data_IF_281018915480
#
_entry.id   IF_281018915480
#
_cell.length_a   1.000
_cell.length_b   1.000
_cell.length_c   1.000
_cell.angle_alpha   90.00
_cell.angle_beta   90.00
_cell.angle_gamma   90.00
#
_symmetry.space_group_name_H-M   'P 1'
#
loop_
_entity.id
_entity.type
_entity.pdbx_description
1 polymer ?
#
# COMPACT_ATOMS: atom_id res chain seq x y z
N UNK A 1 37.89 22.86 74.77
CA UNK A 1 37.96 23.44 73.54
C UNK A 1 38.40 22.45 72.18
N UNK A 2 39.01 21.74 72.83
CA UNK A 2 39.86 20.38 71.65
C UNK A 2 38.38 19.57 71.17
N UNK A 3 37.98 19.08 72.37
CA UNK A 3 36.53 18.12 71.56
C UNK A 3 35.66 18.42 70.98
N UNK A 4 35.27 20.07 70.58
CA UNK A 4 34.34 20.62 70.36
C UNK A 4 35.00 21.20 69.17
N UNK A 5 36.06 21.41 68.93
CA UNK A 5 36.62 20.81 67.29
C UNK A 5 36.54 20.12 66.38
N UNK A 6 36.86 18.52 67.41
CA UNK A 6 36.87 17.61 66.37
C UNK A 6 35.51 17.22 66.18
N UNK A 7 34.53 17.54 66.99
CA UNK A 7 33.26 17.11 67.21
C UNK A 7 32.68 18.51 65.68
N UNK A 8 33.14 18.99 65.35
CA UNK A 8 32.76 20.12 64.53
C UNK A 8 33.68 19.26 63.00
N UNK A 9 34.66 19.01 62.79
CA UNK A 9 35.56 18.48 61.59
C UNK A 9 34.82 16.99 61.86
N UNK A 10 34.20 15.97 62.44
CA UNK A 10 33.67 14.47 62.27
C UNK A 10 32.16 15.15 61.18
N UNK A 11 31.36 16.32 61.79
CA UNK A 11 29.93 16.17 61.00
C UNK A 11 30.21 17.27 60.03
N UNK A 12 31.53 18.12 59.46
CA UNK A 12 31.39 18.47 58.25
C UNK A 12 32.37 17.67 57.22
N UNK A 13 32.75 16.50 57.99
CA UNK A 13 33.58 14.91 56.90
C UNK A 13 32.41 14.19 56.14
N UNK A 14 31.44 14.12 57.66
CA UNK A 14 29.80 13.46 57.22
C UNK A 14 28.88 14.31 56.31
N UNK A 15 29.24 15.13 56.24
CA UNK A 15 27.99 16.34 55.67
C UNK A 15 28.30 16.59 54.27
N UNK A 16 30.05 16.43 54.05
CA UNK A 16 30.51 16.42 52.68
C UNK A 16 30.38 14.78 52.16
N UNK A 17 30.58 13.72 52.51
CA UNK A 17 30.29 12.44 52.01
C UNK A 17 28.81 12.39 52.23
N UNK A 18 27.56 12.49 52.04
CA UNK A 18 26.23 12.28 52.39
C UNK A 18 25.90 13.63 51.19
N UNK A 19 26.65 14.55 51.14
CA UNK A 19 26.47 15.62 49.69
C UNK A 19 27.00 15.04 48.26
N UNK A 20 28.32 14.56 48.18
CA UNK A 20 28.82 13.08 47.55
C UNK A 20 28.13 12.09 47.12
N UNK A 21 27.70 11.77 47.99
CA UNK A 21 26.61 10.08 47.91
C UNK A 21 24.78 10.62 47.11
N UNK A 22 25.02 11.94 47.92
CA UNK A 22 23.38 12.65 47.04
C UNK A 22 23.55 13.05 45.33
N UNK A 23 24.97 13.54 45.48
CA UNK A 23 25.89 14.03 44.12
C UNK A 23 25.35 12.51 43.03
N UNK A 24 26.07 11.65 43.71
CA UNK A 24 26.31 10.32 42.90
C UNK A 24 25.12 9.59 42.46
N UNK A 25 23.79 9.37 43.44
CA UNK A 25 22.78 8.98 43.20
C UNK A 25 22.18 9.89 42.25
N UNK A 26 21.81 11.42 42.22
CA UNK A 26 21.25 11.65 41.14
C UNK A 26 21.69 11.73 39.67
N UNK A 27 22.79 11.60 40.33
CA UNK A 27 23.51 11.49 38.44
C UNK A 27 23.24 9.99 37.86
N UNK A 28 23.28 8.57 38.73
CA UNK A 28 22.67 7.46 38.09
C UNK A 28 21.31 7.57 38.00
N UNK A 29 20.46 8.32 38.49
CA UNK A 29 19.03 8.52 38.09
C UNK A 29 19.26 9.12 37.13
N UNK A 30 19.89 10.16 37.03
CA UNK A 30 19.57 11.08 35.35
C UNK A 30 20.41 9.87 33.85
N UNK A 31 21.05 9.26 34.24
CA UNK A 31 21.63 8.10 33.13
C UNK A 31 20.23 7.08 33.35
N UNK A 32 19.81 6.85 34.42
CA UNK A 32 18.81 5.47 34.04
C UNK A 32 17.67 6.40 33.36
N UNK A 33 17.20 7.54 34.08
CA UNK A 33 15.90 8.29 33.00
C UNK A 33 16.29 8.67 31.36
N UNK A 34 17.72 8.99 31.16
CA UNK A 34 18.44 9.51 29.67
C UNK A 34 18.28 8.27 28.87
N UNK A 35 18.66 7.03 29.70
CA UNK A 35 18.00 5.72 28.66
C UNK A 35 16.68 4.94 28.86
N UNK A 36 16.27 5.42 29.55
CA UNK A 36 14.81 4.87 29.61
C UNK A 36 13.92 5.63 28.76
N UNK A 37 14.48 7.45 28.57
CA UNK A 37 13.98 7.92 26.77
C UNK A 37 14.57 7.53 25.80
N UNK A 38 15.82 7.23 25.95
CA UNK A 38 16.31 7.10 24.67
C UNK A 38 15.50 5.49 24.42
N UNK A 39 15.63 4.61 24.78
CA UNK A 39 15.12 3.52 24.77
C UNK A 39 13.33 3.58 24.15
N UNK A 40 12.47 4.33 25.30
CA UNK A 40 11.53 4.83 24.87
C UNK A 40 10.79 5.32 22.96
N UNK A 41 11.97 6.30 22.96
CA UNK A 41 12.31 7.10 21.65
C UNK A 41 12.50 5.72 20.40
N UNK A 42 13.43 4.90 20.56
CA UNK A 42 13.74 3.97 19.68
C UNK A 42 13.10 2.46 19.62
N UNK A 43 12.17 2.68 20.88
CA UNK A 43 10.99 1.51 20.69
C UNK A 43 9.75 1.82 19.73
N UNK A 44 9.45 3.81 19.86
CA UNK A 44 8.45 4.50 19.14
C UNK A 44 8.86 4.40 17.18
N UNK A 45 10.17 4.43 17.12
CA UNK A 45 10.54 4.67 15.68
C UNK A 45 10.69 3.12 15.42
N UNK A 46 11.06 2.09 15.94
CA UNK A 46 10.82 0.60 15.46
C UNK A 46 9.11 0.13 14.80
N UNK A 47 8.42 0.98 16.40
CA UNK A 47 7.05 0.69 15.81
C UNK A 47 6.09 1.46 14.74
N UNK A 48 7.11 2.65 14.52
CA UNK A 48 6.52 3.81 13.24
C UNK A 48 7.20 2.83 11.81
N UNK A 49 8.40 2.10 11.64
CA UNK A 49 8.54 1.25 10.60
C UNK A 49 7.78 0.55 10.39
N UNK A 50 7.71 -0.29 11.55
CA UNK A 50 6.70 -1.80 11.06
C UNK A 50 5.36 -1.44 11.08
N UNK A 51 4.71 -0.37 11.42
CA UNK A 51 3.63 0.28 10.85
C UNK A 51 3.77 0.74 9.54
N UNK A 52 4.64 1.10 8.35
CA UNK A 52 4.69 1.53 7.43
C UNK A 52 5.10 0.36 6.65
N UNK A 53 5.84 -0.87 6.87
CA UNK A 53 6.39 -1.97 6.41
C UNK A 53 4.77 -2.61 6.08
N UNK A 54 4.01 -2.36 7.23
CA UNK A 54 3.02 -3.10 7.53
C UNK A 54 1.68 -2.55 6.02
N UNK A 55 1.60 -1.32 6.53
CA UNK A 55 0.74 -0.66 5.24
C UNK A 55 1.25 -0.96 3.78
N UNK A 56 2.52 -1.12 3.53
CA UNK A 56 3.72 -1.03 2.39
C UNK A 56 2.96 -2.65 1.63
N UNK A 57 3.05 -3.96 2.47
CA UNK A 57 2.77 -4.50 2.23
C UNK A 57 1.06 -4.72 1.88
N UNK A 58 0.12 -4.15 2.57
CA UNK A 58 -0.85 -4.61 2.83
C UNK A 58 -1.53 -3.82 1.09
N UNK A 59 -0.91 -2.55 0.71
CA UNK A 59 -1.38 -2.24 -0.46
C UNK A 59 -0.78 -2.80 -1.47
N UNK A 60 0.32 -3.77 -1.40
CA UNK A 60 0.96 -4.98 -2.63
C UNK A 60 0.09 -5.58 -2.40
N UNK A 61 -0.48 -5.85 -1.69
CA UNK A 61 -1.14 -7.04 -1.99
C UNK A 61 -2.99 -6.68 -2.57
N UNK A 62 -3.53 -5.52 -2.23
CA UNK A 62 -4.43 -4.87 -2.87
C UNK A 62 -4.12 -4.71 -4.41
N UNK A 63 -3.10 -4.19 -4.80
CA UNK A 63 -2.96 -4.31 -6.05
C UNK A 63 -2.94 -5.09 -6.71
N UNK A 64 -2.65 -6.30 -6.11
CA UNK A 64 -2.27 -7.99 -7.10
C UNK A 64 -3.60 -8.42 -6.87
N UNK A 65 -4.45 -8.37 -6.13
CA UNK A 65 -6.24 -8.28 -6.52
C UNK A 65 -6.98 -7.35 -6.99
N UNK A 66 -6.34 -6.50 -7.13
CA UNK A 66 -7.00 -5.48 -8.45
C UNK A 66 -6.72 -5.85 -9.79
N UNK A 67 -5.25 -6.19 -9.75
CA UNK A 67 -4.77 -6.62 -10.76
C UNK A 67 -5.78 -7.91 -11.49
N UNK A 68 -5.86 -9.03 -10.83
CA UNK A 68 -6.11 -10.16 -10.75
C UNK A 68 -7.47 -10.28 -11.28
N UNK A 69 -8.58 -9.00 -10.56
CA UNK A 69 -10.07 -8.68 -10.79
C UNK A 69 -9.66 -8.39 -12.38
N UNK A 70 -9.03 -7.17 -12.72
CA UNK A 70 -8.91 -6.77 -14.52
C UNK A 70 -8.78 -8.06 -14.85
N UNK A 71 -7.87 -8.61 -14.64
CA UNK A 71 -7.32 -10.03 -16.24
C UNK A 71 -8.67 -10.84 -15.71
N UNK A 72 -9.02 -11.10 -14.51
CA UNK A 72 -10.39 -12.04 -14.72
C UNK A 72 -11.31 -10.97 -15.80
N UNK A 73 -11.90 -9.59 -15.70
CA UNK A 73 -12.65 -9.13 -16.88
C UNK A 73 -11.77 -9.26 -18.12
N UNK A 74 -10.46 -9.21 -18.40
CA UNK A 74 -9.95 -9.23 -19.56
C UNK A 74 -9.94 -10.23 -20.39
N UNK A 75 -10.04 -11.68 -19.04
CA UNK A 75 -9.98 -12.94 -20.26
C UNK A 75 -11.30 -13.43 -20.32
N UNK A 76 -12.65 -13.36 -19.55
CA UNK A 76 -13.89 -12.93 -19.89
C UNK A 76 -14.05 -12.46 -21.10
N UNK A 77 -13.34 -11.27 -21.44
CA UNK A 77 -13.68 -10.29 -22.58
C UNK A 77 -12.84 -11.13 -23.55
N UNK A 78 -11.91 -11.72 -23.98
CA UNK A 78 -11.36 -12.69 -24.86
C UNK A 78 -11.98 -13.72 -24.71
N UNK A 79 -12.96 -14.53 -23.88
CA UNK A 79 -13.57 -15.50 -24.21
C UNK A 79 -14.66 -15.18 -24.71
N UNK A 80 -15.70 -14.15 -25.13
CA UNK A 80 -16.52 -14.20 -25.58
C UNK A 80 -15.83 -13.36 -27.23
N UNK A 81 -14.60 -12.81 -27.42
CA UNK A 81 -14.26 -12.38 -28.58
C UNK A 81 -14.02 -13.22 -29.67
N UNK A 82 -14.81 -12.80 -30.62
CA UNK A 82 -15.16 -14.04 -32.20
C UNK A 82 -14.35 -13.40 -33.80
N UNK A 83 -13.52 -12.51 -33.30
CA UNK A 83 -12.94 -11.81 -34.59
C UNK A 83 -11.89 -12.50 -35.03
N UNK A 84 -11.93 -13.13 -36.23
CA UNK A 84 -11.08 -13.48 -36.88
C UNK A 84 -9.84 -12.75 -37.69
N UNK A 85 -10.41 -11.47 -38.23
CA UNK A 85 -9.44 -10.55 -39.07
C UNK A 85 -8.12 -9.65 -38.20
N UNK A 86 -7.96 -10.15 -37.46
CA UNK A 86 -6.88 -9.53 -36.33
C UNK A 86 -5.70 -9.93 -36.90
N UNK A 87 -4.75 -9.02 -36.36
CA UNK A 87 -3.40 -9.65 -36.34
C UNK A 87 -2.96 -9.58 -35.17
N UNK A 88 -2.19 -10.00 -34.43
CA UNK A 88 -1.22 -10.87 -33.36
C UNK A 88 -0.96 -9.35 -32.30
N UNK A 89 -0.34 -8.29 -33.21
CA UNK A 89 0.18 -7.34 -32.54
C UNK A 89 -0.81 -5.83 -32.55
N UNK A 90 -2.10 -6.72 -33.09
CA UNK A 90 -2.81 -5.40 -32.84
C UNK A 90 -3.85 -5.14 -31.39
N UNK A 91 -3.87 -3.98 -30.69
CA UNK A 91 -4.65 -3.65 -29.33
C UNK A 91 -5.05 -2.79 -29.53
N UNK A 92 -5.70 -2.80 -28.14
CA UNK A 92 -6.94 -1.21 -28.08
C UNK A 92 -7.25 -1.42 -26.61
N UNK A 93 -7.19 0.19 -26.01
CA UNK A 93 -7.40 0.72 -24.18
C UNK A 93 -8.70 0.43 -24.47
N UNK A 94 -9.18 -0.61 -23.57
CA UNK A 94 -11.16 -0.25 -23.54
C UNK A 94 -10.89 0.12 -22.07
N UNK A 95 -12.33 0.95 -21.93
CA UNK A 95 -12.83 1.12 -20.59
C UNK A 95 -14.30 1.04 -20.70
N UNK A 96 -14.16 0.23 -19.34
CA UNK A 96 -15.72 -0.27 -19.06
C UNK A 96 -16.62 0.82 -17.65
N UNK A 97 -17.63 1.37 -17.90
CA UNK A 97 -18.11 1.80 -17.06
C UNK A 97 -18.91 0.15 -16.46
N UNK A 98 -19.19 0.15 -15.47
CA UNK A 98 -19.78 -0.95 -14.71
C UNK A 98 -20.83 -0.72 -13.50
N UNK A 99 -21.39 -1.00 -13.16
CA UNK A 99 -22.32 -1.13 -12.09
C UNK A 99 -22.11 -1.78 -10.63
N UNK A 100 -23.17 -2.14 -9.46
CA UNK A 100 -21.97 -3.13 -8.27
C UNK A 100 -22.52 -4.23 -8.72
N UNK A 101 -23.41 -4.31 -9.52
CA UNK A 101 -23.56 -5.88 -10.34
C UNK A 101 -22.98 -6.58 -11.22
N UNK A 102 -21.46 -5.77 -11.54
CA UNK A 102 -20.98 -6.05 -13.02
C UNK A 102 -21.85 -5.94 -14.31
N UNK A 103 -23.03 -5.20 -14.65
CA UNK A 103 -23.68 -4.83 -15.40
C UNK A 103 -22.83 -3.70 -16.23
N UNK A 104 -22.51 -4.03 -17.64
CA UNK A 104 -22.10 -3.01 -18.37
C UNK A 104 -22.87 -1.71 -18.65
N UNK A 105 -22.39 -0.58 -18.01
CA UNK A 105 -22.95 0.50 -18.96
C UNK A 105 -22.92 0.70 -20.08
N UNK A 106 -21.50 1.10 -20.34
CA UNK A 106 -20.88 1.69 -21.17
C UNK A 106 -19.70 1.02 -21.64
N UNK A 107 -18.66 0.99 -22.78
CA UNK A 107 -18.13 0.77 -23.29
C UNK A 107 -16.99 2.35 -24.57
N UNK A 108 -15.93 2.28 -23.94
CA UNK A 108 -15.49 3.47 -24.61
C UNK A 108 -13.31 2.54 -25.10
N UNK A 109 -13.36 2.52 -26.50
CA UNK A 109 -12.33 2.15 -26.86
C UNK A 109 -11.51 3.45 -27.78
N UNK A 110 -10.21 2.83 -27.05
CA UNK A 110 -9.28 4.57 -27.01
C UNK A 110 -7.75 3.69 -27.74
N UNK A 111 -7.08 4.75 -28.14
CA UNK A 111 -5.56 4.14 -28.55
C UNK A 111 -5.61 3.13 -29.40
N UNK A 112 -6.33 2.58 -30.21
CA UNK A 112 -6.13 1.38 -30.45
C UNK A 112 -5.29 1.26 -31.82
N UNK A 113 -4.32 0.32 -31.55
CA UNK A 113 -3.02 0.23 -32.77
C UNK A 113 -3.03 -0.76 -33.81
N UNK A 114 -3.48 -0.70 -34.87
CA UNK A 114 -4.38 -1.05 -35.99
C UNK A 114 -3.71 -1.21 -37.67
N UNK A 115 -2.88 -1.69 -38.12
CA UNK A 115 -2.27 -1.15 -39.24
C UNK A 115 -3.34 -0.93 -40.50
N UNK A 116 -4.87 -1.72 -40.50
CA UNK A 116 -5.19 -1.73 -41.63
C UNK A 116 -6.78 -0.90 -41.13
N UNK A 117 -6.78 0.44 -41.64
CA UNK A 117 -7.85 1.90 -41.15
C UNK A 117 -9.49 0.77 -41.48
N UNK A 118 -8.94 0.39 -42.98
CA UNK A 118 -10.61 -0.37 -43.25
C UNK A 118 -11.03 -1.41 -42.01
N UNK A 119 -9.98 -2.20 -41.53
CA UNK A 119 -10.67 -2.82 -40.83
C UNK A 119 -10.73 -2.36 -39.33
N UNK A 120 -10.02 -1.41 -39.06
CA UNK A 120 -9.92 -0.79 -37.63
C UNK A 120 -11.02 -0.71 -37.21
N UNK A 121 -12.24 -0.29 -38.07
CA UNK A 121 -13.76 -0.41 -36.93
C UNK A 121 -14.25 -1.71 -37.06
N UNK A 122 -13.90 -2.56 -37.92
CA UNK A 122 -14.56 -4.08 -37.46
C UNK A 122 -14.01 -4.43 -36.40
N UNK A 123 -12.45 -4.40 -36.32
CA UNK A 123 -11.69 -4.88 -34.80
C UNK A 123 -12.22 -4.21 -33.47
N UNK A 124 -12.57 -2.94 -33.67
CA UNK A 124 -13.06 -2.16 -32.70
C UNK A 124 -14.63 -2.70 -31.84
N UNK A 125 -15.30 -2.81 -32.91
CA UNK A 125 -16.62 -2.86 -32.82
C UNK A 125 -16.75 -4.55 -32.65
N UNK A 126 -16.24 -5.52 -32.36
CA UNK A 126 -15.78 -6.67 -31.58
C UNK A 126 -15.50 -6.45 -30.52
N UNK A 127 -14.67 -5.86 -30.05
CA UNK A 127 -13.79 -5.71 -28.98
C UNK A 127 -15.32 -5.38 -28.14
N UNK A 128 -15.99 -4.14 -28.28
CA UNK A 128 -17.07 -3.53 -27.88
C UNK A 128 -18.16 -4.66 -27.50
N UNK A 129 -18.18 -5.39 -28.50
CA UNK A 129 -19.54 -6.36 -28.52
C UNK A 129 -18.93 -7.48 -27.75
N UNK A 130 -18.11 -7.98 -27.15
CA UNK A 130 -17.45 -9.15 -26.67
C UNK A 130 -17.44 -8.14 -24.97
N UNK A 131 -16.98 -7.25 -25.09
CA UNK A 131 -17.19 -6.65 -23.44
C UNK A 131 -18.65 -6.49 -23.18
N UNK A 132 -19.87 -5.82 -23.89
CA UNK A 132 -21.39 -6.19 -23.68
C UNK A 132 -21.96 -7.97 -23.48
N UNK A 133 -21.34 -8.43 -24.17
CA UNK A 133 -21.80 -10.26 -24.35
C UNK A 133 -20.76 -10.55 -22.35
N UNK A 134 -19.91 -10.25 -22.39
CA UNK A 134 -19.20 -10.48 -21.48
C UNK A 134 -19.74 -9.95 -19.72
N UNK A 135 -21.11 -9.57 -19.84
CA UNK A 135 -21.89 -8.89 -18.62
C UNK A 135 -22.74 -9.96 -18.62
N UNK A 136 -22.92 -9.98 -16.69
CA UNK A 136 -22.39 -9.39 -15.94
C UNK A 136 -21.08 -9.34 -15.96
N UNK A 137 -19.92 -8.70 -15.75
CA UNK A 137 -18.66 -8.32 -15.21
C UNK A 137 -18.57 -9.95 -13.94
N UNK A 138 -17.34 -10.61 -13.73
CA UNK A 138 -16.92 -10.96 -13.27
C UNK A 138 -16.78 -10.39 -11.95
N UNK A 139 -17.74 -10.84 -10.33
CA UNK A 139 -17.21 -10.13 -9.37
C UNK A 139 -16.51 -10.19 -8.80
N UNK A 140 -16.01 -8.62 -8.00
CA UNK A 140 -14.87 -8.53 -7.54
C UNK A 140 -14.38 -9.76 -6.21
N UNK A 141 -13.25 -9.94 -6.26
CA UNK A 141 -12.86 -11.33 -5.07
C UNK A 141 -13.22 -10.02 -3.61
N UNK A 142 -13.01 -8.67 -3.18
CA UNK A 142 -13.38 -8.10 -2.05
C UNK A 142 -13.87 -6.74 -2.88
N UNK A 143 -14.44 -6.53 -1.77
CA UNK A 143 -15.26 -4.77 -2.31
C UNK A 143 -14.18 -3.73 -2.25
N UNK A 144 -13.07 -3.84 -1.64
CA UNK A 144 -11.99 -3.06 -1.64
C UNK A 144 -11.17 -2.94 -3.29
N UNK A 145 -11.41 -3.92 -3.76
CA UNK A 145 -10.72 -3.86 -5.39
C UNK A 145 -11.70 -3.68 -6.07
N UNK A 146 -12.92 -3.00 -5.80
CA UNK A 146 -14.14 -3.11 -6.82
C UNK A 146 -13.84 -1.67 -7.22
N UNK A 147 -13.77 -1.35 -8.65
CA UNK A 147 -14.17 -0.18 -9.21
C UNK A 147 -15.35 -0.13 -10.12
N UNK A 148 -15.70 1.08 -10.66
CA UNK A 148 -17.11 1.06 -11.05
C UNK A 148 -16.30 1.32 -12.91
N UNK A 149 -14.95 1.77 -12.92
CA UNK A 149 -14.16 2.29 -14.05
C UNK A 149 -13.19 0.77 -13.89
N UNK A 150 -13.40 0.46 -15.23
CA UNK A 150 -12.95 -0.54 -15.83
C UNK A 150 -11.69 -0.36 -16.78
N UNK A 151 -10.17 0.07 -16.52
CA UNK A 151 -9.30 -0.04 -17.61
C UNK A 151 -8.14 -1.19 -17.99
N UNK A 152 -8.65 -1.76 -19.31
CA UNK A 152 -7.07 -2.88 -19.35
C UNK A 152 -6.80 -2.91 -20.82
N UNK A 153 -5.30 -3.14 -21.56
CA UNK A 153 -5.14 -3.46 -22.74
C UNK A 153 -5.95 -4.80 -23.61
N UNK A 154 -6.54 -4.44 -23.97
CA UNK A 154 -7.03 -5.82 -25.27
C UNK A 154 -5.96 -5.90 -25.98
N UNK A 155 -4.96 -6.94 -25.95
CA UNK A 155 -4.17 -7.30 -26.81
C UNK A 155 -4.61 -9.06 -27.51
N UNK A 156 -4.64 -8.97 -29.14
CA UNK A 156 -4.85 -10.24 -29.80
C UNK A 156 -4.17 -11.59 -29.38
N UNK A 157 -2.43 -11.10 -28.94
CA UNK A 157 -1.72 -12.41 -28.20
C UNK A 157 -1.34 -11.64 -27.19
#
# INVERSE_FOLDING_TARGET
>A
AKQKKELIEQKTKEAEKIRQETIAKREKEKEKFKKEQANRNLKKEIQQEQDLDRKIAQEDILNELKSNYINQIAARVRTEWRYQGAKDHWSCDVYILQDINGIVQSVNLQSCDVDNSAKAKSFKNSIERAVYKSSPLPPAPDQSVFDREVLFIFKVN
#
